data_IF_419092944890
#
_entry.id   IF_419092944890
#
_cell.length_a   1.000
_cell.length_b   1.000
_cell.length_c   1.000
_cell.angle_alpha   90.00
_cell.angle_beta   90.00
_cell.angle_gamma   90.00
#
_symmetry.space_group_name_H-M   'P 1'
#
loop_
_entity.id
_entity.type
_entity.pdbx_description
1 polymer ?
#
# COMPACT_ATOMS: atom_id res chain seq x y z
N UNK A 1 -1.15 -43.01 -11.41
CA UNK A 1 -1.04 -41.54 -12.02
C UNK A 1 -2.18 -40.63 -11.57
N UNK A 2 -2.22 -39.86 -10.60
CA UNK A 2 -2.93 -38.73 -10.36
C UNK A 2 -2.63 -37.77 -11.51
N UNK A 3 -4.06 -36.93 -12.03
CA UNK A 3 -4.05 -36.11 -12.93
C UNK A 3 -3.84 -35.06 -12.75
N UNK A 4 -2.65 -33.76 -12.42
CA UNK A 4 -1.83 -32.79 -12.16
C UNK A 4 -3.33 -31.95 -12.60
N UNK A 5 -4.18 -31.14 -12.19
CA UNK A 5 -4.58 -30.08 -12.48
C UNK A 5 -3.93 -28.47 -12.74
N UNK A 6 -3.65 -28.46 -14.42
CA UNK A 6 -2.67 -27.55 -14.03
C UNK A 6 -3.43 -25.81 -13.54
N UNK A 7 -3.42 -25.17 -12.40
CA UNK A 7 -3.99 -24.04 -12.27
C UNK A 7 -3.41 -22.96 -13.48
N UNK A 8 -3.97 -22.73 -14.31
CA UNK A 8 -3.42 -21.61 -15.13
C UNK A 8 -4.44 -20.36 -14.30
N UNK A 9 -3.48 -19.55 -13.80
CA UNK A 9 -4.12 -18.80 -12.95
C UNK A 9 -4.01 -17.13 -14.03
N UNK A 10 -5.36 -16.24 -14.45
CA UNK A 10 -6.26 -15.43 -15.38
C UNK A 10 -4.84 -14.71 -15.51
N UNK A 11 -4.20 -14.62 -16.54
CA UNK A 11 -3.68 -13.12 -16.65
C UNK A 11 -4.80 -12.30 -16.71
N UNK A 12 -4.78 -11.56 -15.68
CA UNK A 12 -5.30 -10.08 -15.41
C UNK A 12 -4.52 -9.56 -16.08
N UNK A 13 -5.17 -9.12 -17.75
CA UNK A 13 -4.63 -7.79 -18.56
C UNK A 13 -5.00 -6.37 -17.74
N UNK A 14 -4.17 -5.72 -17.04
CA UNK A 14 -4.36 -4.19 -16.82
C UNK A 14 -5.59 -3.99 -17.56
N UNK A 15 -6.96 -3.24 -16.76
CA UNK A 15 -8.00 -2.81 -17.40
C UNK A 15 -7.68 -1.01 -17.57
N UNK A 16 -7.64 -0.23 -18.89
CA UNK A 16 -7.96 1.04 -18.88
C UNK A 16 -8.70 1.53 -18.01
N UNK A 17 -9.50 1.27 -17.88
CA UNK A 17 -11.23 1.61 -17.69
C UNK A 17 -11.11 2.18 -16.31
N UNK A 18 -10.62 2.17 -15.35
CA UNK A 18 -10.95 1.92 -13.75
C UNK A 18 -12.05 1.58 -13.48
N UNK A 19 -12.68 0.07 -13.96
CA UNK A 19 -13.72 -0.38 -13.92
C UNK A 19 -14.22 -1.85 -13.13
N UNK A 20 -12.55 -2.54 -12.88
CA UNK A 20 -12.46 -4.01 -12.05
C UNK A 20 -12.57 -3.61 -10.42
N UNK A 21 -13.48 -2.72 -10.13
CA UNK A 21 -13.65 -2.89 -8.51
C UNK A 21 -14.21 -4.04 -8.09
N UNK A 22 -13.94 -4.20 -7.04
CA UNK A 22 -13.75 -5.43 -6.09
C UNK A 22 -15.16 -4.98 -4.90
N UNK A 23 -16.24 -5.70 -4.29
CA UNK A 23 -17.18 -5.81 -3.44
C UNK A 23 -17.20 -7.27 -2.89
N UNK A 24 -17.92 -6.56 -0.99
CA UNK A 24 -17.93 -7.86 -0.42
C UNK A 24 -19.67 -8.47 -0.72
N UNK A 25 -20.12 -9.78 -0.73
CA UNK A 25 -20.79 -10.02 -1.08
C UNK A 25 -21.16 -11.80 0.11
N UNK A 26 -21.23 -11.43 1.43
CA UNK A 26 -21.05 -12.04 2.25
C UNK A 26 -19.98 -12.01 3.33
N UNK A 27 -19.15 -13.58 3.42
CA UNK A 27 -17.69 -13.63 3.59
C UNK A 27 -16.70 -13.40 1.95
N UNK A 28 -17.32 -13.27 0.86
CA UNK A 28 -16.73 -13.54 -0.20
C UNK A 28 -15.95 -11.72 -0.45
N UNK A 29 -15.08 -11.94 -1.13
CA UNK A 29 -14.60 -10.91 -2.24
C UNK A 29 -15.25 -11.08 -3.79
N UNK A 30 -16.10 -10.23 -4.63
CA UNK A 30 -15.54 -10.82 -5.81
C UNK A 30 -15.75 -9.79 -6.45
N UNK A 31 -16.41 -9.46 -7.85
CA UNK A 31 -15.49 -8.47 -8.89
C UNK A 31 -17.25 -7.93 -9.60
N UNK A 32 -17.19 -7.14 -10.47
CA UNK A 32 -18.66 -6.87 -10.81
C UNK A 32 -19.62 -7.53 -11.53
N UNK A 33 -18.34 -8.62 -11.81
CA UNK A 33 -19.97 -9.83 -12.29
C UNK A 33 -20.22 -11.25 -11.51
N UNK A 34 -19.87 -10.67 -10.05
CA UNK A 34 -20.33 -12.18 -9.07
C UNK A 34 -19.48 -12.99 -9.42
N UNK A 35 -18.15 -12.82 -9.82
CA UNK A 35 -16.86 -13.86 -9.49
C UNK A 35 -16.02 -13.66 -8.01
N UNK A 36 -16.02 -14.63 -7.74
CA UNK A 36 -15.20 -14.58 -6.40
C UNK A 36 -13.89 -14.89 -6.53
N UNK A 37 -13.17 -13.44 -6.55
CA UNK A 37 -11.83 -13.47 -6.70
C UNK A 37 -10.95 -13.39 -5.24
N UNK A 38 -9.43 -13.95 -5.38
CA UNK A 38 -8.88 -14.36 -4.57
C UNK A 38 -7.59 -13.37 -4.50
N UNK A 39 -7.35 -12.85 -3.13
CA UNK A 39 -6.31 -11.61 -3.04
C UNK A 39 -5.05 -12.51 -2.44
N UNK A 40 -4.04 -12.57 -3.15
CA UNK A 40 -2.95 -13.62 -2.35
C UNK A 40 -1.77 -12.38 -1.93
N UNK A 41 -1.64 -12.18 -1.01
CA UNK A 41 -1.05 -10.72 -0.99
C UNK A 41 0.28 -11.19 -0.05
N UNK A 42 1.29 -10.07 -0.37
CA UNK A 42 2.40 -9.63 0.63
C UNK A 42 2.33 -8.49 1.11
N UNK A 43 3.38 -7.98 2.25
CA UNK A 43 3.07 -6.49 2.73
C UNK A 43 4.67 -6.27 2.16
N UNK A 44 5.04 -5.07 2.03
CA UNK A 44 6.15 -4.24 1.58
C UNK A 44 6.29 -2.88 2.87
N UNK A 45 7.10 -2.99 3.31
CA UNK A 45 7.19 -1.59 4.54
C UNK A 45 8.58 -0.33 4.08
N UNK A 46 7.96 0.46 4.88
CA UNK A 46 9.03 1.68 4.19
C UNK A 46 8.55 2.96 4.45
N UNK A 47 7.24 2.91 3.68
CA UNK A 47 6.85 4.07 3.97
C UNK A 47 6.68 4.43 5.49
N UNK A 48 6.46 3.80 6.85
CA UNK A 48 6.44 4.19 7.94
C UNK A 48 7.70 4.27 8.90
N UNK A 49 8.95 4.06 8.35
CA UNK A 49 9.92 3.99 8.85
C UNK A 49 11.23 4.68 8.51
N UNK A 50 10.67 6.27 8.16
CA UNK A 50 11.20 7.43 8.09
C UNK A 50 12.81 7.24 7.06
N UNK A 51 12.50 5.86 6.20
CA UNK A 51 12.97 5.97 4.77
C UNK A 51 12.33 6.39 3.61
N UNK A 52 10.88 7.13 3.90
CA UNK A 52 10.16 7.65 3.01
C UNK A 52 9.75 6.55 1.91
N UNK A 53 10.24 5.64 1.46
CA UNK A 53 10.34 4.69 0.90
C UNK A 53 9.98 3.04 0.85
N UNK A 54 9.50 2.52 0.20
CA UNK A 54 10.04 0.89 0.25
C UNK A 54 11.37 0.88 0.56
N UNK A 55 11.28 -0.13 1.99
CA UNK A 55 12.50 -0.36 2.47
C UNK A 55 13.55 -1.63 1.71
N UNK A 56 14.44 -1.30 1.08
CA UNK A 56 15.24 -2.16 -0.01
C UNK A 56 15.36 -1.29 -0.85
N UNK A 57 14.81 -0.68 -1.55
CA UNK A 57 14.71 0.20 -3.11
C UNK A 57 16.23 0.93 -3.32
N UNK A 58 16.96 1.02 -2.26
CA UNK A 58 18.63 1.54 -1.95
C UNK A 58 19.49 0.64 -2.57
N UNK A 59 18.98 -1.15 -2.73
CA UNK A 59 19.92 -2.04 -3.27
C UNK A 59 18.77 -2.96 -4.28
N UNK A 60 17.53 -2.73 -4.41
CA UNK A 60 16.40 -3.37 -5.91
C UNK A 60 16.00 -2.27 -6.51
N UNK A 61 15.78 -2.49 -7.54
CA UNK A 61 14.89 -2.03 -8.18
C UNK A 61 13.24 -2.45 -8.15
N UNK A 62 12.89 -1.11 -7.98
CA UNK A 62 11.35 -0.55 -7.44
C UNK A 62 10.58 -1.67 -7.98
N UNK A 63 10.60 -1.26 -9.73
CA UNK A 63 9.74 -1.70 -10.46
C UNK A 63 9.55 -3.18 -10.79
N UNK A 64 11.00 -3.75 -10.89
CA UNK A 64 11.37 -4.77 -11.24
C UNK A 64 11.22 -6.12 -9.77
N UNK A 65 11.42 -5.08 -8.34
CA UNK A 65 10.70 -6.01 -7.72
C UNK A 65 9.00 -6.55 -7.85
N UNK A 66 8.26 -5.30 -7.56
CA UNK A 66 6.84 -5.45 -8.05
C UNK A 66 6.30 -6.26 -9.28
N UNK A 67 7.14 -6.56 -10.02
CA UNK A 67 6.63 -7.29 -11.19
C UNK A 67 7.27 -8.61 -10.87
N UNK A 68 8.88 -8.76 -10.06
CA UNK A 68 8.44 -9.89 -9.79
C UNK A 68 7.69 -11.13 -8.58
N UNK A 69 7.14 -9.63 -7.41
CA UNK A 69 5.70 -10.23 -7.08
C UNK A 69 4.77 -10.67 -7.76
N UNK A 70 4.44 -9.74 -8.96
CA UNK A 70 3.16 -10.33 -10.06
C UNK A 70 3.34 -11.82 -10.27
N UNK A 71 4.48 -12.03 -10.85
CA UNK A 71 5.67 -13.05 -11.67
C UNK A 71 5.40 -14.63 -10.50
N UNK A 72 5.07 -14.18 -9.58
CA UNK A 72 4.98 -15.34 -8.29
C UNK A 72 3.80 -15.22 -7.77
N UNK A 73 2.51 -14.93 -8.55
CA UNK A 73 1.47 -14.77 -8.24
C UNK A 73 1.04 -13.97 -7.12
N UNK A 74 1.36 -13.09 -6.44
CA UNK A 74 0.84 -12.06 -5.75
C UNK A 74 0.17 -11.11 -6.56
N UNK A 75 -0.87 -10.52 -5.95
CA UNK A 75 -1.81 -9.52 -6.29
C UNK A 75 -2.12 -8.59 -5.71
N UNK A 76 -1.80 -8.69 -4.60
CA UNK A 76 -2.06 -8.06 -3.75
C UNK A 76 -0.77 -7.20 -2.55
N UNK A 77 -0.83 -6.04 -2.37
CA UNK A 77 0.01 -5.50 -2.10
C UNK A 77 -0.37 -4.08 -0.22
N UNK A 78 -0.24 -5.12 0.46
CA UNK A 78 -0.26 -4.16 1.95
C UNK A 78 0.87 -3.24 1.99
N UNK A 79 0.73 -1.85 1.99
CA UNK A 79 1.50 -1.05 2.45
C UNK A 79 1.37 0.09 3.20
N UNK A 80 2.42 -0.35 4.35
CA UNK A 80 2.66 0.47 5.64
C UNK A 80 2.61 1.97 5.38
N UNK A 81 1.95 2.73 5.99
CA UNK A 81 2.47 4.65 5.73
C UNK A 81 1.82 4.85 7.16
N UNK A 82 2.82 5.64 7.93
CA UNK A 82 2.15 6.89 8.79
C UNK A 82 1.49 8.13 8.59
N UNK A 83 0.35 7.94 9.59
CA UNK A 83 -0.83 9.47 9.55
C UNK A 83 0.47 10.62 9.45
N UNK A 84 1.39 10.89 9.75
CA UNK A 84 2.67 11.97 9.89
C UNK A 84 2.80 12.01 8.35
N UNK A 85 3.30 11.26 7.41
CA UNK A 85 3.41 10.84 6.43
C UNK A 85 2.82 11.44 5.58
N UNK A 86 1.29 10.77 5.25
CA UNK A 86 -0.16 11.42 4.71
C UNK A 86 -0.14 12.84 4.78
N UNK A 87 0.39 13.40 5.96
CA UNK A 87 -0.17 14.58 6.20
C UNK A 87 0.93 15.40 5.90
N UNK A 88 2.19 15.26 6.14
CA UNK A 88 3.17 15.64 5.21
C UNK A 88 2.48 15.93 3.54
N UNK A 89 2.27 14.84 3.43
CA UNK A 89 2.23 14.95 1.92
C UNK A 89 1.05 16.03 1.51
N UNK A 90 -0.36 15.48 2.10
CA UNK A 90 -1.52 16.66 2.03
C UNK A 90 -0.80 17.75 2.40
N UNK A 91 -0.22 18.53 3.06
CA UNK A 91 0.44 19.46 3.34
C UNK A 91 1.64 20.36 2.15
N UNK A 92 1.97 19.48 1.49
CA UNK A 92 3.20 20.04 -0.05
C UNK A 92 4.26 19.58 0.85
N UNK A 93 4.61 19.03 1.40
CA UNK A 93 5.69 18.49 2.54
C UNK A 93 6.39 17.33 2.18
N UNK A 94 7.44 17.10 1.36
CA UNK A 94 7.87 15.66 1.04
C UNK A 94 8.83 15.24 1.37
N UNK A 95 8.92 14.48 2.89
CA UNK A 95 10.52 13.89 3.04
C UNK A 95 11.37 13.53 1.95
N UNK A 96 12.79 13.64 2.41
CA UNK A 96 14.05 13.44 1.70
C UNK A 96 13.58 11.49 1.87
N UNK A 97 13.71 10.84 0.24
CA UNK A 97 13.53 9.35 0.27
C UNK A 97 14.80 8.86 0.72
N UNK A 98 14.95 7.17 0.38
CA UNK A 98 16.69 7.01 0.35
C UNK A 98 15.69 6.01 -0.74
N UNK A 99 16.20 6.49 -1.71
CA UNK A 99 16.48 5.92 -3.24
C UNK A 99 18.09 6.01 -4.08
N UNK A 100 17.86 4.40 -4.49
CA UNK A 100 19.93 4.73 -5.16
C UNK A 100 19.15 4.82 -6.47
N UNK A 101 19.69 5.97 -6.97
CA UNK A 101 19.09 6.47 -8.86
C UNK A 101 20.29 5.19 -9.38
N UNK A 102 21.00 4.91 -9.10
CA UNK A 102 21.86 4.25 -9.76
C UNK A 102 20.85 2.54 -10.28
N UNK A 103 20.80 2.27 -8.70
CA UNK A 103 19.71 1.42 -9.12
C UNK A 103 18.12 1.37 -9.86
N UNK A 104 18.03 1.97 -9.77
CA UNK A 104 16.53 2.94 -10.05
C UNK A 104 16.37 4.17 -10.97
N UNK A 105 17.28 4.67 -12.16
CA UNK A 105 17.24 5.31 -13.01
C UNK A 105 15.97 5.79 -13.33
N UNK A 106 14.94 5.42 -13.17
CA UNK A 106 13.79 5.85 -13.28
C UNK A 106 13.08 6.84 -12.22
N UNK A 107 13.89 6.49 -11.15
CA UNK A 107 12.88 7.46 -9.41
C UNK A 107 13.80 8.79 -9.47
N UNK A 108 14.53 9.04 -10.32
CA UNK A 108 15.56 10.37 -9.97
C UNK A 108 14.80 11.04 -9.98
N UNK A 109 15.03 11.95 -8.68
CA UNK A 109 14.30 13.25 -8.68
C UNK A 109 13.00 13.48 -8.08
N UNK A 110 12.16 12.16 -8.43
CA UNK A 110 11.34 12.38 -7.18
C UNK A 110 11.15 12.57 -5.99
N UNK A 111 10.61 12.83 -5.25
CA UNK A 111 9.53 13.27 -4.14
C UNK A 111 9.11 11.77 -3.37
N UNK A 112 9.06 11.69 -1.94
CA UNK A 112 8.43 10.48 -1.25
C UNK A 112 6.76 10.32 -1.66
N UNK A 113 6.38 11.06 -2.36
CA UNK A 113 4.80 11.54 -2.33
C UNK A 113 4.80 10.75 -4.38
N UNK A 114 5.83 10.72 -4.73
CA UNK A 114 5.51 10.48 -6.31
C UNK A 114 6.44 9.65 -6.66
N UNK A 115 7.13 9.03 -5.65
CA UNK A 115 7.53 7.55 -5.35
C UNK A 115 6.51 6.58 -5.15
N UNK A 116 5.82 6.97 -4.25
CA UNK A 116 4.36 5.78 -3.87
C UNK A 116 3.13 6.00 -5.45
N UNK A 117 3.46 7.05 -6.03
CA UNK A 117 2.55 7.35 -6.95
C UNK A 117 3.30 6.51 -7.97
N UNK A 118 4.63 6.21 -8.46
CA UNK A 118 5.20 5.17 -9.52
C UNK A 118 4.46 3.74 -9.29
N UNK A 119 5.08 3.40 -7.74
CA UNK A 119 4.56 2.28 -7.16
C UNK A 119 3.34 2.09 -7.63
N UNK A 120 2.48 3.02 -6.97
CA UNK A 120 0.80 2.59 -7.71
C UNK A 120 0.67 2.49 -9.15
N UNK A 121 1.73 3.14 -9.94
CA UNK A 121 1.28 3.09 -11.72
C UNK A 121 2.25 1.56 -12.08
N UNK A 122 3.40 1.23 -11.07
CA UNK A 122 3.95 -0.63 -11.48
C UNK A 122 2.87 -1.29 -11.00
N UNK A 123 2.07 -1.23 -9.78
CA UNK A 123 1.30 -2.56 -9.28
C UNK A 123 -0.03 -2.37 -10.45
N UNK A 124 -0.99 -1.36 -11.12
CA UNK A 124 -1.69 -1.25 -11.89
C UNK A 124 -1.01 -2.14 -12.93
N UNK A 125 0.22 -1.51 -13.72
CA UNK A 125 0.68 -2.39 -14.67
C UNK A 125 0.82 -4.02 -14.31
N UNK A 126 1.15 -4.58 -13.51
CA UNK A 126 1.17 -6.21 -13.31
C UNK A 126 0.16 -6.57 -12.40
N UNK A 127 -0.96 -6.05 -12.47
CA UNK A 127 -2.19 -6.40 -11.96
C UNK A 127 -2.10 -6.56 -10.51
N UNK A 128 -1.73 -5.75 -9.54
CA UNK A 128 -1.36 -6.06 -8.23
C UNK A 128 -2.53 -4.73 -7.88
N UNK A 129 -3.39 -5.21 -6.95
CA UNK A 129 -4.17 -4.38 -5.83
C UNK A 129 -3.44 -4.02 -5.02
N UNK A 130 -3.54 -2.40 -4.35
CA UNK A 130 -3.30 -2.00 -3.19
C UNK A 130 -3.88 -2.08 -1.65
N UNK A 131 -3.27 -2.54 -0.73
CA UNK A 131 -4.22 -2.01 0.87
C UNK A 131 -3.21 -0.75 1.09
N UNK A 132 -3.30 0.00 1.55
CA UNK A 132 -2.65 1.23 2.13
C UNK A 132 -3.33 1.02 3.60
N UNK A 133 -2.27 1.07 4.42
CA UNK A 133 -1.97 0.46 5.83
C UNK A 133 -1.53 1.44 6.72
N UNK A 134 -2.49 2.58 7.50
CA UNK A 134 -2.30 3.46 8.55
C UNK A 134 -1.69 2.98 9.84
N UNK A 135 -0.57 2.64 9.46
CA UNK A 135 0.59 1.83 10.54
C UNK A 135 1.20 2.44 11.82
N UNK A 136 0.80 3.53 11.83
CA UNK A 136 1.28 4.34 13.00
C UNK A 136 0.99 6.10 12.92
N UNK A 137 0.51 6.55 13.97
CA UNK A 137 0.29 8.38 13.96
C UNK A 137 1.89 8.80 13.55
N UNK A 138 3.09 8.41 14.25
CA UNK A 138 4.15 9.25 14.23
C UNK A 138 5.21 7.84 13.09
N UNK A 139 5.70 8.99 12.01
CA UNK A 139 6.81 7.54 11.15
C UNK A 139 7.82 7.26 12.14
N UNK A 140 7.62 6.35 12.73
CA UNK A 140 8.28 5.12 13.02
C UNK A 140 8.33 3.21 12.60
N UNK A 141 9.46 3.00 12.96
CA UNK A 141 10.17 1.59 12.54
C UNK A 141 8.91 0.75 12.76
N UNK A 142 9.16 1.25 14.68
CA UNK A 142 8.59 0.38 15.54
C UNK A 142 6.84 0.95 15.76
N UNK A 143 6.53 1.27 14.24
CA UNK A 143 4.94 2.09 14.66
C UNK A 143 3.64 1.19 15.24
N UNK A 144 4.21 -0.50 15.10
CA UNK A 144 2.85 -1.27 15.78
C UNK A 144 2.89 -1.30 17.23
N UNK A 145 3.73 -0.69 17.61
CA UNK A 145 3.55 -0.40 19.56
C UNK A 145 2.70 0.05 19.72
N UNK A 146 2.23 1.39 18.82
CA UNK A 146 1.29 2.29 19.03
C UNK A 146 -0.29 1.53 19.30
N UNK A 147 -1.18 1.96 20.64
CA UNK A 147 -2.32 0.98 20.79
C UNK A 147 -3.14 1.73 19.93
N UNK A 148 -3.37 2.98 19.66
CA UNK A 148 -4.36 3.88 18.43
C UNK A 148 -3.88 4.37 17.68
N UNK A 149 -4.73 5.08 17.32
CA UNK A 149 -4.57 5.94 14.99
C UNK A 149 -4.21 7.05 15.90
N UNK A 150 -3.97 7.58 17.10
CA UNK A 150 -3.42 8.91 17.52
C UNK A 150 -2.44 9.27 18.51
N UNK A 151 -1.76 9.87 18.71
CA UNK A 151 -0.99 10.58 19.79
C UNK A 151 -1.19 12.17 20.35
N UNK A 152 -0.06 12.26 21.45
CA UNK A 152 -0.32 14.08 21.71
C UNK A 152 0.12 14.77 20.14
N UNK A 153 0.51 14.40 19.29
CA UNK A 153 1.04 15.05 18.28
C UNK A 153 0.00 15.14 17.42
N UNK A 154 -0.55 13.73 16.48
CA UNK A 154 -1.27 13.37 15.73
C UNK A 154 -2.27 13.33 16.27
N UNK A 155 -3.22 13.94 15.93
CA UNK A 155 -4.51 14.26 16.93
C UNK A 155 -5.67 13.03 15.83
N UNK A 156 -6.91 12.66 16.40
CA UNK A 156 -7.96 11.82 15.85
C UNK A 156 -8.42 12.33 14.32
N UNK A 157 -8.47 13.92 14.41
CA UNK A 157 -8.92 14.99 13.52
C UNK A 157 -7.88 14.99 12.34
N UNK A 158 -6.71 14.93 12.59
CA UNK A 158 -5.42 15.11 12.02
C UNK A 158 -5.43 13.83 10.47
N UNK A 159 -5.58 12.18 11.79
CA UNK A 159 -5.71 11.20 11.39
C UNK A 159 -7.03 10.75 10.29
N UNK A 160 -8.38 11.43 10.72
CA UNK A 160 -9.73 11.74 9.41
C UNK A 160 -9.05 12.20 8.41
N UNK A 161 -8.79 13.91 8.44
CA UNK A 161 -8.07 14.36 7.62
C UNK A 161 -7.17 13.92 6.66
N UNK A 162 -5.89 13.07 7.15
CA UNK A 162 -5.49 12.00 6.05
C UNK A 162 -5.91 11.16 5.37
N UNK A 163 -7.04 10.78 5.76
CA UNK A 163 -7.75 9.79 5.09
C UNK A 163 -9.02 10.65 4.39
N UNK A 164 -9.40 11.51 4.29
CA UNK A 164 -9.71 12.32 3.13
C UNK A 164 -9.24 12.85 2.42
N UNK A 165 -8.03 13.24 2.37
CA UNK A 165 -6.95 13.86 1.21
C UNK A 165 -6.79 12.21 0.94
N UNK A 166 -5.96 11.17 1.34
CA UNK A 166 -5.69 9.99 0.67
C UNK A 166 -6.87 9.42 -0.41
N UNK A 167 -8.14 8.95 0.29
CA UNK A 167 -9.27 8.99 -0.74
C UNK A 167 -9.34 9.76 -1.85
N UNK A 168 -9.99 11.04 -1.67
CA UNK A 168 -10.01 12.60 -2.14
C UNK A 168 -8.79 12.26 -3.63
N UNK A 169 -7.54 12.03 -3.41
CA UNK A 169 -6.90 12.10 -4.29
C UNK A 169 -6.86 10.94 -5.28
N UNK A 170 -6.99 9.76 -4.72
CA UNK A 170 -6.75 8.19 -5.38
C UNK A 170 -8.37 7.82 -5.59
N UNK A 171 -9.48 8.60 -5.62
CA UNK A 171 -11.03 7.91 -5.88
C UNK A 171 -10.91 7.34 -7.41
N UNK A 172 -10.74 8.02 -8.30
CA UNK A 172 -10.62 7.38 -9.54
C UNK A 172 -9.38 6.59 -10.25
N UNK A 173 -8.69 6.01 -9.26
CA UNK A 173 -7.99 4.86 -9.29
C UNK A 173 -7.94 3.43 -8.27
N UNK A 174 -8.91 2.33 -9.37
CA UNK A 174 -9.04 1.31 -8.87
C UNK A 174 -7.88 0.49 -8.24
N UNK A 175 -6.39 0.90 -8.30
CA UNK A 175 -5.16 0.22 -8.25
C UNK A 175 -5.27 0.20 -6.62
N UNK A 176 -5.72 1.38 -5.68
CA UNK A 176 -6.15 1.17 -4.37
C UNK A 176 -7.04 0.95 -3.84
N UNK A 177 -7.41 -0.54 -3.13
CA UNK A 177 -8.83 -1.40 -3.14
C UNK A 177 -9.17 -1.18 -1.57
N UNK A 178 -8.26 -1.23 -0.51
CA UNK A 178 -8.55 -0.67 0.68
C UNK A 178 -7.73 -0.07 1.61
N UNK A 179 -8.43 0.67 2.34
CA UNK A 179 -7.59 1.27 3.66
C UNK A 179 -7.75 0.10 5.00
N UNK A 180 -6.37 -0.03 5.42
CA UNK A 180 -6.53 -0.72 6.60
C UNK A 180 -6.33 0.59 7.63
N UNK A 181 -7.83 0.67 8.48
CA UNK A 181 -7.67 2.15 8.92
C UNK A 181 -6.74 2.27 10.14
N UNK A 182 -5.84 1.24 11.16
CA UNK A 182 -4.95 1.27 12.08
C UNK A 182 -4.40 -0.10 12.17
N UNK A 183 -3.48 -0.26 12.02
CA UNK A 183 -1.97 -1.67 12.14
C UNK A 183 -2.38 -1.90 13.72
N UNK A 184 -3.29 -3.08 13.78
CA UNK A 184 -2.88 -3.99 15.08
C UNK A 184 -3.45 -2.78 16.53
N UNK A 185 -5.02 -2.77 16.36
CA UNK A 185 -5.31 -1.91 17.58
C UNK A 185 -5.11 -3.27 19.05
N UNK A 186 -4.78 -2.31 20.06
CA UNK A 186 -3.77 -2.64 21.46
C UNK A 186 -4.02 -2.21 22.47
N UNK A 187 -4.51 -2.93 23.45
CA UNK A 187 -4.88 -2.27 24.87
C UNK A 187 -3.18 -2.57 25.60
N UNK A 188 -3.04 -1.00 26.06
CA UNK A 188 -2.40 -0.95 26.55
C UNK A 188 -2.48 -0.86 28.44
N UNK A 189 -2.43 -1.97 29.04
CA UNK A 189 -2.76 -1.65 30.30
C UNK A 189 -1.84 -1.34 31.24
N UNK A 190 -1.91 -0.25 31.41
CA UNK A 190 -1.09 0.18 32.90
C UNK A 190 -1.76 -0.06 34.22
N UNK A 191 -0.97 -0.95 34.39
CA UNK A 191 -1.26 -2.16 35.62
C UNK A 191 -0.47 -1.08 36.46
N UNK A 192 -1.12 0.25 37.43
CA UNK A 192 -0.59 0.70 38.50
C UNK A 192 -0.64 -0.25 39.53
#
# INVERSE_FOLDING_TARGET
MSPTASYRAPTIAADPNNDDWLHVEGNKIVDMYGNQVWLTGCNWFGFNTGTNVFDGVWSCNMREAIKGMADRGINFLRVPISTELLYQWSQGVYPSANVNDFVNPELEGMNSLELFDFAVQCCKEFGIKIMVDIHSPATDAMGHIYPVWYDGQFTTEIWISTLEWLTERYKNDDTILALDLKNEPTVHLVVN
#
